data_IF_450024316632
#
_entry.id   IF_450024316632
#
_cell.length_a   1.000
_cell.length_b   1.000
_cell.length_c   1.000
_cell.angle_alpha   90.00
_cell.angle_beta   90.00
_cell.angle_gamma   90.00
#
_symmetry.space_group_name_H-M   'P 1'
#
loop_
_entity.id
_entity.type
_entity.pdbx_description
1 polymer ?
#
# COMPACT_ATOMS: atom_id res chain seq x y z
N UNK A 1 -13.41 39.31 12.57
CA UNK A 1 -12.16 39.46 12.53
C UNK A 1 -11.87 37.87 12.00
N UNK A 2 -11.87 38.81 10.37
CA UNK A 2 -11.22 37.97 9.36
C UNK A 2 -10.03 37.17 9.48
N UNK A 3 -10.61 35.37 9.31
CA UNK A 3 -9.20 34.55 9.48
C UNK A 3 -8.72 34.88 7.96
N UNK A 4 -7.49 35.63 7.65
CA UNK A 4 -6.93 35.53 6.80
C UNK A 4 -6.60 34.25 6.04
N UNK A 5 -6.59 33.32 5.69
CA UNK A 5 -6.06 32.27 4.82
C UNK A 5 -4.58 32.19 4.72
N UNK A 6 -3.96 31.99 4.94
CA UNK A 6 -2.31 31.82 5.16
C UNK A 6 -2.37 31.01 3.60
N UNK A 7 -1.96 31.67 2.55
CA UNK A 7 -1.60 30.88 1.48
C UNK A 7 -0.32 30.38 1.90
N UNK A 8 -0.31 28.80 1.13
CA UNK A 8 0.79 28.08 1.24
C UNK A 8 2.16 29.12 1.10
N UNK A 9 3.23 28.89 2.10
CA UNK A 9 4.76 29.56 0.73
C UNK A 9 4.53 28.93 -0.62
N UNK A 10 5.31 29.24 -0.92
CA UNK A 10 5.75 28.07 -2.77
C UNK A 10 6.68 27.38 -1.98
N UNK A 11 6.19 25.64 -2.75
CA UNK A 11 7.60 25.00 -2.03
C UNK A 11 6.90 24.39 -0.56
N UNK A 12 5.97 24.75 0.00
CA UNK A 12 5.41 24.22 1.34
C UNK A 12 4.98 22.82 1.11
N UNK A 13 5.13 21.35 1.86
CA UNK A 13 4.39 20.40 1.53
C UNK A 13 3.02 20.93 1.25
N UNK A 14 2.49 19.61 0.74
CA UNK A 14 0.55 19.65 0.82
C UNK A 14 -0.02 19.02 1.84
N UNK A 15 -0.78 19.10 2.55
CA UNK A 15 -1.72 18.39 3.60
C UNK A 15 -1.98 17.64 3.12
N UNK A 16 -2.45 16.09 2.93
CA UNK A 16 -2.97 14.85 2.93
C UNK A 16 -3.27 14.43 4.19
N UNK A 17 -4.92 14.16 4.31
CA UNK A 17 -5.34 13.37 5.38
C UNK A 17 -6.04 11.83 4.91
N UNK A 18 -6.23 11.08 6.08
CA UNK A 18 -6.92 9.94 5.44
C UNK A 18 -7.56 9.14 6.51
N UNK A 19 -8.64 8.34 6.53
CA UNK A 19 -8.84 7.54 7.16
C UNK A 19 -8.47 6.07 6.94
N UNK A 20 -8.03 5.51 8.36
CA UNK A 20 -7.80 3.76 8.09
C UNK A 20 -9.40 3.34 7.25
N UNK A 21 -8.79 2.44 6.11
CA UNK A 21 -10.02 1.81 5.59
C UNK A 21 -9.76 0.25 4.94
N UNK A 22 -8.68 -0.49 6.29
CA UNK A 22 -8.54 -1.98 5.78
C UNK A 22 -10.09 -2.52 5.51
N UNK A 23 -10.04 -3.46 4.86
CA UNK A 23 -11.13 -4.39 4.40
C UNK A 23 -10.22 -5.74 3.95
N UNK A 24 -9.71 -6.58 5.58
CA UNK A 24 -8.81 -7.30 5.00
C UNK A 24 -9.70 -8.81 5.11
N UNK A 25 -9.98 -10.01 4.65
CA UNK A 25 -9.97 -11.18 5.24
C UNK A 25 -9.30 -12.12 6.10
N UNK A 26 -9.76 -12.74 7.01
CA UNK A 26 -8.96 -13.90 7.88
C UNK A 26 -10.73 -15.01 7.91
N UNK A 27 -9.78 -16.27 7.40
CA UNK A 27 -10.95 -17.34 7.06
C UNK A 27 -11.65 -16.79 6.08
N UNK A 28 -12.94 -16.92 6.23
CA UNK A 28 -14.07 -16.77 5.68
C UNK A 28 -14.63 -15.46 6.11
N UNK A 29 -14.38 -14.27 6.72
CA UNK A 29 -14.83 -13.23 7.32
C UNK A 29 -13.65 -12.17 6.79
N UNK A 30 -14.85 -11.21 6.68
CA UNK A 30 -13.93 -9.55 6.08
C UNK A 30 -14.51 -8.60 7.57
N UNK A 31 -13.18 -8.37 7.87
CA UNK A 31 -12.33 -7.24 8.64
C UNK A 31 -12.56 -5.58 7.90
N UNK A 32 -13.50 -5.31 8.45
CA UNK A 32 -13.99 -3.56 7.98
C UNK A 32 -13.62 -2.78 8.93
N UNK A 33 -12.44 -1.52 8.88
CA UNK A 33 -12.16 -0.78 9.75
C UNK A 33 -12.68 0.47 9.96
N UNK A 34 -13.37 0.75 8.82
CA UNK A 34 -14.50 1.91 8.98
C UNK A 34 -15.79 2.05 9.68
N UNK A 35 -16.24 1.23 9.65
CA UNK A 35 -16.69 0.37 10.40
C UNK A 35 -16.90 0.26 11.61
N UNK A 36 -15.80 -0.08 12.22
CA UNK A 36 -15.43 -0.18 13.20
C UNK A 36 -15.06 1.24 14.17
N UNK A 37 -14.28 2.18 13.50
CA UNK A 37 -14.46 3.32 13.81
C UNK A 37 -15.52 4.04 13.58
N UNK A 38 -16.22 3.50 12.72
CA UNK A 38 -18.01 4.51 12.53
C UNK A 38 -17.73 5.33 11.65
N UNK A 39 -16.73 5.76 10.82
CA UNK A 39 -16.72 6.78 10.19
C UNK A 39 -17.89 6.48 8.84
N UNK A 40 -17.76 5.71 8.50
CA UNK A 40 -18.39 5.08 7.06
C UNK A 40 -20.04 5.64 7.64
N UNK A 41 -20.41 6.43 8.67
CA UNK A 41 -21.91 6.42 9.22
C UNK A 41 -21.84 8.23 9.49
N UNK A 42 -20.34 8.84 9.42
CA UNK A 42 -19.96 10.18 10.00
C UNK A 42 -19.46 10.99 8.62
N UNK A 43 -20.62 11.60 8.29
CA UNK A 43 -20.02 12.57 6.85
C UNK A 43 -19.52 14.00 7.35
N UNK A 44 -19.59 14.08 8.51
CA UNK A 44 -19.12 15.13 9.12
C UNK A 44 -17.49 15.01 9.31
N UNK A 45 -16.93 13.79 9.44
CA UNK A 45 -15.67 14.01 9.72
C UNK A 45 -15.03 14.65 8.61
N UNK A 46 -15.57 14.74 7.34
CA UNK A 46 -14.87 15.31 6.10
C UNK A 46 -14.97 17.00 6.59
N UNK A 47 -16.02 17.52 7.31
CA UNK A 47 -15.90 19.16 7.90
C UNK A 47 -14.40 19.06 8.53
N UNK A 48 -14.26 17.71 9.57
CA UNK A 48 -13.30 18.02 10.53
C UNK A 48 -11.94 18.13 9.93
N UNK A 49 -11.58 17.19 8.38
CA UNK A 49 -10.58 17.10 7.64
C UNK A 49 -10.15 18.76 6.96
N UNK A 50 -11.12 19.21 6.93
CA UNK A 50 -11.11 20.60 6.39
C UNK A 50 -10.80 21.48 7.26
N UNK A 51 -11.21 21.59 8.55
CA UNK A 51 -10.55 22.27 9.18
C UNK A 51 -9.48 22.42 9.67
N UNK A 52 -8.62 20.99 9.91
CA UNK A 52 -7.33 20.59 10.34
C UNK A 52 -6.38 21.27 8.80
N UNK A 53 -7.19 21.62 7.96
CA UNK A 53 -6.13 22.25 6.40
C UNK A 53 -6.13 20.91 5.42
N UNK A 54 -6.73 19.81 5.29
CA UNK A 54 -6.40 18.78 4.49
C UNK A 54 -6.58 19.71 3.25
N UNK A 55 -5.68 19.27 2.22
CA UNK A 55 -6.04 19.32 1.13
C UNK A 55 -6.68 18.49 -0.30
N UNK A 56 -5.65 17.34 0.06
CA UNK A 56 -6.03 15.98 -0.29
C UNK A 56 -6.54 14.93 0.46
N UNK A 57 -7.72 14.02 0.35
CA UNK A 57 -7.83 12.76 1.05
C UNK A 57 -7.82 11.73 0.48
N UNK A 58 -7.07 11.05 1.35
CA UNK A 58 -7.04 9.11 1.10
C UNK A 58 -8.30 8.62 1.04
N UNK A 59 -9.22 8.40 0.21
CA UNK A 59 -10.61 7.60 0.59
C UNK A 59 -10.99 6.70 -0.45
N UNK A 60 -11.55 5.37 0.17
CA UNK A 60 -11.78 3.95 0.20
C UNK A 60 -12.87 4.34 -0.58
N UNK A 61 -13.05 3.72 -2.13
CA UNK A 61 -14.47 3.15 -2.92
C UNK A 61 -13.72 1.64 -2.47
N UNK A 62 -14.30 0.72 -1.87
CA UNK A 62 -13.53 -0.56 -2.14
C UNK A 62 -14.71 -1.41 -2.64
N UNK A 63 -13.60 -1.88 -3.43
CA UNK A 63 -13.90 -2.85 -4.17
C UNK A 63 -14.64 -4.27 -3.46
N UNK A 64 -14.71 -4.89 -2.59
CA UNK A 64 -15.08 -5.48 -1.38
C UNK A 64 -16.87 -5.07 -0.80
N UNK A 65 -16.70 -3.64 -0.89
CA UNK A 65 -18.32 -3.09 0.00
C UNK A 65 -19.45 -2.25 -1.22
N UNK A 66 -18.57 -2.00 -2.40
CA UNK A 66 -19.19 -1.19 -3.29
C UNK A 66 -20.01 -2.18 -3.98
N UNK A 67 -19.08 -3.50 -4.48
CA UNK A 67 -19.45 -4.56 -5.61
C UNK A 67 -19.49 -6.04 -5.03
N UNK A 68 -19.70 -6.17 -3.82
CA UNK A 68 -19.17 -7.52 -3.50
C UNK A 68 -19.74 -8.58 -4.45
N UNK A 69 -20.78 -8.53 -5.18
CA UNK A 69 -21.74 -9.31 -6.72
C UNK A 69 -21.58 -9.01 -7.69
N UNK A 70 -20.50 -7.83 -7.96
CA UNK A 70 -20.41 -6.95 -9.48
C UNK A 70 -21.00 -5.51 -9.63
N UNK A 71 -20.55 -4.98 -10.86
CA UNK A 71 -20.97 -3.52 -10.71
C UNK A 71 -22.55 -3.27 -10.56
N UNK A 72 -23.77 -4.80 -11.50
CA UNK A 72 -24.86 -4.59 -11.55
C UNK A 72 -25.31 -3.91 -10.17
N UNK A 73 -25.37 -5.02 -9.17
CA UNK A 73 -25.90 -4.62 -7.91
C UNK A 73 -24.84 -3.94 -6.72
N UNK A 74 -24.42 -2.69 -7.40
CA UNK A 74 -22.93 -2.03 -7.05
C UNK A 74 -23.89 -0.96 -5.32
N UNK A 75 -23.60 -0.86 -4.71
CA UNK A 75 -23.66 -0.04 -3.49
C UNK A 75 -23.15 1.11 -3.38
N UNK A 76 -23.45 2.37 -4.18
CA UNK A 76 -22.62 3.63 -4.26
C UNK A 76 -23.01 4.69 -3.25
N UNK A 77 -23.74 4.24 -2.62
CA UNK A 77 -24.51 5.35 -1.63
C UNK A 77 -23.65 6.24 -0.59
N UNK A 78 -22.72 5.26 -0.25
CA UNK A 78 -21.67 5.94 0.61
C UNK A 78 -20.05 6.74 -0.16
N UNK A 79 -20.34 5.90 -1.35
CA UNK A 79 -19.20 6.55 -2.08
C UNK A 79 -19.47 8.01 -2.84
N UNK A 80 -20.66 7.83 -3.27
CA UNK A 80 -21.63 9.32 -3.80
C UNK A 80 -21.62 9.83 -2.52
N UNK A 81 -22.16 10.21 -1.32
CA UNK A 81 -21.88 10.91 -0.56
C UNK A 81 -20.49 11.35 -0.25
N UNK A 82 -19.71 10.72 0.05
CA UNK A 82 -18.80 11.29 0.64
C UNK A 82 -17.49 12.23 -0.28
N UNK A 83 -17.98 11.57 -1.20
CA UNK A 83 -16.62 12.07 -2.56
C UNK A 83 -17.64 13.20 -2.82
N UNK A 84 -18.67 13.39 -2.51
CA UNK A 84 -19.79 15.08 -3.14
C UNK A 84 -19.27 15.91 -2.11
N UNK A 85 -18.98 15.63 -0.31
CA UNK A 85 -18.50 16.19 0.19
C UNK A 85 -17.30 16.44 -0.08
N UNK A 86 -16.12 15.77 0.46
CA UNK A 86 -15.12 15.93 -0.37
C UNK A 86 -15.05 17.18 -1.41
N UNK A 87 -15.39 17.47 -2.36
CA UNK A 87 -15.73 17.95 -3.41
C UNK A 87 -16.03 19.28 -3.03
N UNK A 88 -17.42 19.54 -2.47
CA UNK A 88 -17.98 20.40 -2.09
C UNK A 88 -17.11 21.80 -1.01
N UNK A 89 -16.04 20.60 0.23
CA UNK A 89 -15.07 21.50 0.77
C UNK A 89 -14.00 21.83 0.23
N UNK A 90 -13.86 20.99 -1.17
CA UNK A 90 -12.31 21.70 -2.14
C UNK A 90 -11.33 20.97 -1.58
N UNK A 91 -11.41 19.81 -1.30
CA UNK A 91 -11.04 18.62 -1.13
C UNK A 91 -10.74 17.55 -2.41
N UNK A 92 -9.13 17.20 -2.78
CA UNK A 92 -8.95 16.10 -3.88
C UNK A 92 -8.99 15.10 -3.05
N UNK A 93 -9.97 13.75 -3.36
CA UNK A 93 -9.83 12.85 -2.76
C UNK A 93 -9.12 11.82 -3.96
N UNK A 94 -8.01 11.10 -2.76
CA UNK A 94 -7.23 10.13 -4.09
C UNK A 94 -7.85 8.83 -3.35
N UNK A 95 -8.78 8.24 -4.37
CA UNK A 95 -9.53 7.10 -4.45
C UNK A 95 -8.56 5.59 -4.57
N UNK A 96 -8.39 4.88 -3.15
CA UNK A 96 -8.31 3.88 -3.25
C UNK A 96 -9.79 2.68 -3.81
N UNK A 97 -8.89 1.45 -4.15
CA UNK A 97 -10.21 0.50 -4.79
C UNK A 97 -9.83 -0.66 -4.16
N UNK A 98 -8.86 -0.98 -3.51
CA UNK A 98 -8.30 -2.34 -2.85
C UNK A 98 -7.29 -1.82 -1.44
N UNK A 99 -7.85 -2.01 -0.11
CA UNK A 99 -6.89 -1.67 0.70
C UNK A 99 -6.73 -3.00 1.89
N UNK A 100 -5.75 -3.62 1.69
CA UNK A 100 -5.32 -4.73 2.14
C UNK A 100 -6.15 -6.27 1.92
N UNK A 101 -7.45 -5.66 1.08
CA UNK A 101 -8.36 -6.67 0.63
C UNK A 101 -7.29 -7.92 -0.14
N UNK A 102 -8.65 -8.73 -0.33
CA UNK A 102 -8.37 -9.89 -1.19
C UNK A 102 -9.52 -10.16 -2.59
N UNK A 103 -10.26 -9.04 -3.16
CA UNK A 103 -11.32 -8.70 -3.68
C UNK A 103 -12.70 -9.57 -2.66
N UNK A 104 -13.84 -9.36 -3.43
CA UNK A 104 -14.80 -9.90 -3.43
C UNK A 104 -14.58 -11.63 -3.20
N UNK A 105 -15.61 -12.27 -2.25
CA UNK A 105 -15.54 -13.69 -2.47
C UNK A 105 -15.52 -14.05 -3.69
N UNK A 106 -15.56 -13.51 -4.63
CA UNK A 106 -15.74 -14.59 -6.10
C UNK A 106 -14.24 -14.41 -6.74
N UNK A 107 -13.20 -13.31 -5.91
CA UNK A 107 -11.67 -13.54 -6.72
C UNK A 107 -10.95 -14.01 -4.86
N UNK A 108 -9.77 -14.02 -5.64
CA UNK A 108 -8.59 -13.88 -4.58
C UNK A 108 -7.27 -13.15 -5.00
N UNK A 109 -6.30 -12.88 -4.40
CA UNK A 109 -4.97 -12.78 -4.81
C UNK A 109 -4.57 -13.71 -5.63
N UNK A 110 -4.76 -15.05 -5.38
CA UNK A 110 -4.06 -15.94 -6.26
C UNK A 110 -5.53 -16.47 -7.47
N UNK A 111 -6.52 -15.69 -7.78
CA UNK A 111 -7.10 -15.85 -9.17
C UNK A 111 -6.41 -15.40 -9.78
N UNK A 112 -6.18 -15.89 -11.14
CA UNK A 112 -5.12 -15.52 -12.35
C UNK A 112 -6.33 -14.43 -13.01
N UNK A 113 -7.38 -14.24 -12.90
CA UNK A 113 -7.99 -13.63 -13.62
C UNK A 113 -8.83 -12.23 -12.83
N UNK A 114 -7.88 -12.47 -11.63
CA UNK A 114 -8.40 -10.89 -10.49
C UNK A 114 -7.41 -9.08 -10.59
N UNK A 115 -6.62 -9.43 -11.65
CA UNK A 115 -6.06 -8.44 -12.44
C UNK A 115 -7.31 -7.46 -13.26
N UNK A 116 -7.58 -8.30 -13.91
CA UNK A 116 -8.81 -7.94 -14.76
C UNK A 116 -10.28 -7.60 -14.41
N UNK A 117 -10.73 -8.37 -13.20
CA UNK A 117 -11.23 -7.97 -12.50
C UNK A 117 -11.64 -6.60 -11.96
N UNK A 118 -10.36 -6.51 -11.20
CA UNK A 118 -9.98 -5.00 -10.66
C UNK A 118 -10.07 -4.06 -11.87
N UNK A 119 -9.66 -4.14 -12.84
CA UNK A 119 -9.59 -3.53 -14.01
C UNK A 119 -11.37 -3.14 -14.23
N UNK A 120 -12.18 -3.65 -14.21
CA UNK A 120 -13.32 -4.19 -14.62
C UNK A 120 -13.99 -2.65 -13.61
N UNK A 121 -13.59 -2.90 -12.01
CA UNK A 121 -14.16 -2.30 -11.21
C UNK A 121 -13.78 -0.60 -11.28
N UNK A 122 -12.43 -1.10 -11.30
CA UNK A 122 -11.93 0.24 -11.65
C UNK A 122 -12.58 1.28 -13.16
N UNK A 123 -12.38 0.68 -14.09
CA UNK A 123 -13.37 1.35 -15.05
C UNK A 123 -15.16 1.77 -14.34
N UNK A 124 -15.43 0.55 -14.02
CA UNK A 124 -16.66 1.39 -13.23
C UNK A 124 -16.63 2.99 -12.31
N UNK A 125 -15.49 2.54 -11.75
CA UNK A 125 -15.39 4.09 -10.58
C UNK A 125 -15.21 5.03 -11.09
N UNK A 126 -14.42 4.97 -12.30
CA UNK A 126 -13.67 6.19 -12.82
C UNK A 126 -15.36 6.52 -13.70
N UNK A 127 -15.97 5.74 -14.60
CA UNK A 127 -17.04 5.95 -15.07
C UNK A 127 -18.06 7.15 -14.43
N UNK A 128 -18.24 6.89 -13.29
CA UNK A 128 -19.11 7.07 -12.09
C UNK A 128 -18.49 8.88 -11.56
N UNK A 129 -17.20 8.66 -11.68
CA UNK A 129 -16.64 9.76 -10.61
C UNK A 129 -15.20 10.06 -11.85
N UNK A 130 -15.83 10.51 -13.11
CA UNK A 130 -14.90 11.31 -13.89
C UNK A 130 -14.02 12.33 -13.90
N UNK A 131 -14.36 13.13 -12.92
CA UNK A 131 -13.54 13.97 -12.26
C UNK A 131 -12.39 13.89 -11.48
N UNK A 132 -12.32 12.86 -10.57
CA UNK A 132 -11.48 12.26 -10.00
C UNK A 132 -10.15 12.10 -10.63
N UNK A 133 -8.83 12.38 -10.37
CA UNK A 133 -7.93 13.19 -10.76
C UNK A 133 -6.91 11.47 -9.93
N UNK A 134 -6.86 11.53 -8.58
CA UNK A 134 -5.77 10.69 -8.33
C UNK A 134 -5.97 9.39 -7.69
N UNK A 135 -5.43 8.17 -8.02
CA UNK A 135 -5.73 6.69 -7.90
C UNK A 135 -4.50 6.40 -6.83
N UNK A 136 -4.81 5.56 -5.83
CA UNK A 136 -4.42 4.37 -5.49
C UNK A 136 -5.27 2.91 -5.69
N UNK A 137 -5.04 2.31 -6.87
CA UNK A 137 -6.16 1.04 -6.88
C UNK A 137 -5.71 0.27 -5.96
N UNK A 138 -4.48 -0.04 -5.97
CA UNK A 138 -4.16 -1.11 -4.09
C UNK A 138 -3.48 -0.69 -3.50
N UNK A 139 -3.43 -0.08 -1.99
CA UNK A 139 -2.59 -0.21 -0.89
C UNK A 139 -1.83 -1.45 -0.96
N UNK A 140 -0.53 -1.36 -0.37
CA UNK A 140 0.62 -1.43 -0.03
C UNK A 140 0.21 -3.39 -0.59
N UNK A 141 0.75 -3.09 -1.85
CA UNK A 141 0.56 -4.76 -2.45
C UNK A 141 1.51 -5.56 -1.88
N UNK A 142 2.86 -4.81 -1.88
CA UNK A 142 3.90 -6.09 -1.17
C UNK A 142 3.67 -6.54 0.22
N UNK A 143 2.90 -5.21 1.35
CA UNK A 143 2.93 -5.87 2.41
C UNK A 143 1.98 -6.71 2.14
N UNK A 144 0.37 -6.54 2.04
CA UNK A 144 -0.73 -7.36 1.20
C UNK A 144 0.20 -8.97 1.20
N UNK A 145 0.90 -9.00 0.12
CA UNK A 145 1.10 -10.43 -0.49
C UNK A 145 2.04 -11.22 0.81
N UNK A 146 2.77 -9.84 1.32
CA UNK A 146 3.51 -11.10 2.40
C UNK A 146 2.39 -11.22 3.99
N UNK A 147 1.71 -10.59 3.76
CA UNK A 147 0.41 -10.85 5.27
C UNK A 147 -0.22 -12.37 4.60
N UNK A 148 -0.48 -11.98 3.22
CA UNK A 148 -1.08 -13.15 2.59
C UNK A 148 -0.59 -14.70 2.10
N UNK A 149 0.67 -14.44 1.63
CA UNK A 149 0.95 -15.31 1.40
C UNK A 149 2.73 -15.94 1.77
N UNK A 150 3.03 -14.69 2.88
CA UNK A 150 4.05 -15.18 3.33
C UNK A 150 4.28 -15.47 5.36
N UNK A 151 3.18 -14.62 5.46
CA UNK A 151 2.83 -14.64 7.11
C UNK A 151 2.01 -15.62 7.69
N UNK A 152 0.85 -15.65 6.56
CA UNK A 152 -0.22 -16.11 7.16
C UNK A 152 -1.13 -15.93 8.02
N UNK A 153 -1.37 -14.33 7.67
CA UNK A 153 -2.04 -13.65 8.79
C UNK A 153 -3.34 -13.51 8.23
N UNK A 154 -3.56 -13.43 6.57
CA UNK A 154 -4.35 -12.40 5.82
C UNK A 154 -4.99 -14.01 5.15
N UNK A 155 -6.06 -14.32 4.03
CA UNK A 155 -6.76 -15.05 3.51
C UNK A 155 -5.65 -14.83 2.37
N UNK A 156 -4.84 -16.16 1.51
CA UNK A 156 -5.39 -17.24 2.14
C UNK A 156 -4.41 -18.11 3.15
N UNK A 157 -4.08 -17.46 3.72
CA UNK A 157 -2.91 -18.13 5.40
C UNK A 157 -1.96 -18.80 4.85
N UNK A 158 -1.48 -18.26 3.42
CA UNK A 158 -0.12 -19.47 2.63
C UNK A 158 1.25 -18.66 3.40
N UNK A 159 2.19 -19.30 3.74
CA UNK A 159 3.24 -19.73 4.51
C UNK A 159 4.33 -19.74 3.42
N UNK A 160 4.65 -19.81 2.00
CA UNK A 160 5.63 -19.78 0.94
C UNK A 160 5.61 -18.79 -0.16
N UNK A 161 7.00 -18.82 -0.64
CA UNK A 161 7.30 -17.52 -0.94
C UNK A 161 6.61 -17.76 -2.80
N UNK A 162 6.06 -18.78 -3.54
CA UNK A 162 5.76 -19.17 -4.19
C UNK A 162 4.04 -18.36 -4.33
N UNK A 163 3.38 -18.35 -3.33
CA UNK A 163 2.29 -17.91 -3.12
C UNK A 163 2.37 -16.01 -2.82
N UNK A 164 3.35 -15.87 -1.65
CA UNK A 164 4.08 -14.19 -2.00
C UNK A 164 4.08 -14.08 -2.91
N UNK A 165 5.09 -14.23 -4.04
CA UNK A 165 5.08 -13.82 -4.95
C UNK A 165 3.68 -13.93 -6.50
N UNK A 166 3.25 -14.65 -6.39
CA UNK A 166 1.98 -14.76 -7.28
C UNK A 166 0.95 -14.27 -6.81
N UNK A 167 0.77 -13.48 -5.28
CA UNK A 167 -0.17 -12.77 -4.72
C UNK A 167 0.31 -10.79 -5.30
N UNK A 168 1.83 -10.90 -4.25
CA UNK A 168 2.37 -9.76 -5.60
C UNK A 168 2.30 -8.88 -7.07
N UNK A 169 2.51 -10.17 -8.13
CA UNK A 169 2.41 -10.17 -9.31
C UNK A 169 0.82 -9.91 -9.64
N UNK A 170 -0.05 -10.23 -9.47
CA UNK A 170 -1.12 -10.25 -9.37
C UNK A 170 -1.72 -9.01 -9.17
N UNK A 171 -1.40 -8.21 -7.68
CA UNK A 171 -1.74 -7.27 -7.27
C UNK A 171 -0.97 -6.13 -8.31
N UNK A 172 0.36 -5.83 -8.78
CA UNK A 172 1.07 -5.17 -9.32
C UNK A 172 0.28 -4.77 -10.84
N UNK A 173 -0.22 -6.12 -11.57
CA UNK A 173 -0.88 -6.47 -12.72
C UNK A 173 -2.33 -5.83 -12.41
N UNK A 174 -2.85 -6.02 -11.64
CA UNK A 174 -3.66 -5.19 -11.14
C UNK A 174 -3.80 -3.22 -11.64
N UNK A 175 -3.10 -3.22 -10.72
CA UNK A 175 -2.56 -2.08 -10.63
C UNK A 175 -2.33 -1.04 -12.03
N UNK A 176 -1.63 -1.80 -12.94
CA UNK A 176 -1.42 -1.44 -14.25
C UNK A 176 -2.88 -1.57 -15.05
N UNK A 177 -3.72 -2.74 -14.95
CA UNK A 177 -4.83 -2.98 -15.62
C UNK A 177 -6.33 -1.91 -14.82
N UNK A 178 -5.84 -1.52 -14.00
CA UNK A 178 -6.80 -0.67 -13.09
C UNK A 178 -6.90 0.76 -13.89
N UNK A 179 -5.55 1.31 -13.61
CA UNK A 179 -4.98 2.41 -14.32
C UNK A 179 -5.09 2.46 -15.81
N UNK A 180 -4.82 1.36 -16.36
CA UNK A 180 -5.71 2.02 -18.18
C UNK A 180 -6.76 1.82 -17.91
N UNK A 181 -7.97 1.29 -17.77
CA UNK A 181 -8.96 1.54 -17.58
C UNK A 181 -10.01 3.05 -16.78
N UNK A 182 -8.99 3.48 -15.92
CA UNK A 182 -9.26 4.59 -15.05
C UNK A 182 -8.42 6.30 -16.03
N UNK A 183 -7.79 5.70 -16.76
CA UNK A 183 -7.01 6.45 -18.10
C UNK A 183 -7.78 6.33 -19.44
N UNK A 184 -8.80 5.65 -19.59
CA UNK A 184 -9.40 5.68 -20.74
C UNK A 184 -10.91 6.65 -20.92
N UNK A 185 -10.98 6.79 -19.35
CA UNK A 185 -12.02 7.96 -18.88
C UNK A 185 -11.60 9.39 -18.68
N UNK A 186 -10.14 9.28 -18.10
CA UNK A 186 -9.76 10.69 -17.32
C UNK A 186 -8.25 10.00 -17.95
N UNK A 187 -7.98 10.52 -19.08
CA UNK A 187 -6.27 10.54 -19.29
C UNK A 187 -5.50 11.29 -18.12
N UNK A 188 -6.07 12.30 -17.95
CA UNK A 188 -5.07 12.75 -16.67
C UNK A 188 -4.93 12.19 -15.48
N UNK A 189 -5.63 11.16 -14.80
CA UNK A 189 -5.33 10.21 -14.00
C UNK A 189 -4.17 9.98 -13.62
N UNK A 190 -3.37 10.41 -12.27
CA UNK A 190 -2.50 9.87 -11.18
C UNK A 190 -2.70 8.37 -10.97
N UNK A 191 -1.39 7.71 -10.63
CA UNK A 191 -1.41 6.88 -9.77
C UNK A 191 -0.24 7.08 -8.43
N UNK A 192 -0.99 7.30 -7.52
CA UNK A 192 -0.33 7.70 -6.48
C UNK A 192 0.15 6.18 -5.61
N UNK A 193 1.08 5.63 -5.96
CA UNK A 193 0.70 3.86 -5.11
C UNK A 193 2.13 4.28 -3.77
N UNK A 194 1.28 3.13 -3.25
CA UNK A 194 1.60 3.27 -1.90
C UNK A 194 2.60 2.16 -0.91
N UNK A 195 3.74 2.18 -0.76
CA UNK A 195 3.98 0.65 0.19
C UNK A 195 4.27 1.00 1.42
N UNK A 196 4.73 0.40 2.15
CA UNK A 196 5.72 0.37 3.81
C UNK A 196 7.14 -0.15 3.27
N UNK A 197 7.99 0.81 3.49
CA UNK A 197 9.13 1.07 2.62
C UNK A 197 10.17 1.16 3.99
N UNK A 198 9.90 0.13 5.25
CA UNK A 198 10.44 0.14 6.81
C UNK A 198 11.99 -0.64 6.00
N UNK A 199 12.68 -0.12 6.54
CA UNK A 199 14.24 -0.87 6.51
C UNK A 199 14.22 -1.77 7.70
N UNK A 200 14.83 -3.02 6.74
CA UNK A 200 15.87 -4.19 7.70
C UNK A 200 17.36 -3.88 8.13
N UNK A 201 17.81 -3.64 9.38
CA UNK A 201 19.02 -3.98 10.10
C UNK A 201 19.29 -5.01 10.59
N UNK A 202 20.64 -5.52 11.16
CA UNK A 202 21.05 -6.58 11.16
C UNK A 202 22.20 -6.99 12.01
N UNK A 203 22.54 -7.66 12.62
CA UNK A 203 24.20 -8.18 13.21
C UNK A 203 24.69 -8.07 11.74
N UNK A 204 26.22 -8.36 11.74
CA UNK A 204 27.00 -8.67 10.53
C UNK A 204 26.99 -10.08 10.11
N UNK A 205 26.44 -11.19 10.90
CA UNK A 205 26.15 -12.34 10.51
C UNK A 205 25.08 -12.48 9.35
N UNK A 206 23.76 -11.49 9.78
CA UNK A 206 22.40 -11.65 9.17
C UNK A 206 22.73 -10.66 8.02
N UNK A 207 23.58 -10.06 7.48
CA UNK A 207 23.94 -8.91 6.79
C UNK A 207 23.07 -9.25 4.94
N UNK A 208 23.45 -10.19 5.04
CA UNK A 208 22.84 -11.11 3.32
C UNK A 208 21.39 -10.82 3.10
N UNK A 209 20.57 -11.08 4.44
CA UNK A 209 19.05 -11.33 4.83
C UNK A 209 18.82 -10.36 4.95
N UNK A 210 19.36 -8.87 6.02
CA UNK A 210 18.81 -7.78 5.71
C UNK A 210 18.86 -6.73 4.32
N UNK A 211 20.28 -7.19 3.78
CA UNK A 211 19.99 -7.12 2.08
C UNK A 211 19.32 -7.10 1.68
N UNK A 212 18.67 -8.66 1.53
CA UNK A 212 17.76 -9.09 0.50
C UNK A 212 16.17 -8.46 0.70
N UNK A 213 15.69 -8.36 2.58
CA UNK A 213 14.78 -7.69 2.58
C UNK A 213 14.67 -6.44 2.30
N UNK A 214 15.62 -5.32 2.11
CA UNK A 214 16.04 -4.21 1.86
C UNK A 214 15.76 -4.01 0.34
N UNK A 215 16.22 -4.79 -0.70
CA UNK A 215 15.87 -5.25 -2.28
C UNK A 215 14.67 -5.56 -2.23
N UNK A 216 14.03 -6.59 -1.48
CA UNK A 216 12.44 -7.09 -1.54
C UNK A 216 11.65 -5.51 -1.24
N UNK A 217 12.05 -4.44 -0.63
CA UNK A 217 10.93 -3.67 -0.30
C UNK A 217 10.35 -2.46 -1.46
N UNK A 218 11.10 -2.52 -2.37
CA UNK A 218 11.09 -1.99 -3.22
C UNK A 218 10.65 -2.97 -4.68
N UNK A 219 10.48 -4.08 -4.61
CA UNK A 219 9.62 -4.91 -5.51
C UNK A 219 8.68 -4.45 -6.47
N UNK A 220 7.26 -4.01 -5.54
CA UNK A 220 5.69 -3.51 -6.13
C UNK A 220 6.34 -2.45 -6.92
N UNK A 221 6.78 -1.42 -6.29
CA UNK A 221 7.57 -0.03 -7.41
C UNK A 221 8.23 -0.42 -8.69
N UNK A 222 9.56 -1.65 -8.51
CA UNK A 222 10.28 -1.90 -9.21
C UNK A 222 9.35 -2.44 -10.61
N UNK A 223 8.95 -3.21 -10.47
CA UNK A 223 7.64 -3.89 -11.57
C UNK A 223 6.89 -3.06 -11.77
N UNK A 224 6.07 -2.37 -11.33
CA UNK A 224 5.30 -1.33 -11.87
C UNK A 224 6.19 -0.08 -12.98
N UNK A 225 7.48 -0.04 -12.28
CA UNK A 225 8.49 0.58 -13.01
C UNK A 225 8.96 0.19 -13.97
N UNK A 226 8.95 -1.35 -14.28
CA UNK A 226 9.52 -2.37 -15.74
C UNK A 226 11.20 -2.19 -15.24
N UNK A 227 11.39 -2.22 -13.73
CA UNK A 227 12.63 -2.20 -13.54
C UNK A 227 13.15 -3.59 -13.60
N UNK A 228 12.51 -4.77 -12.76
CA UNK A 228 12.72 -6.18 -13.08
C UNK A 228 13.11 -6.80 -13.86
N UNK A 229 14.39 -6.88 -14.71
CA UNK A 229 15.27 -7.69 -15.99
C UNK A 229 16.03 -8.19 -15.46
N UNK A 230 17.17 -8.97 -15.89
CA UNK A 230 17.68 -10.38 -15.39
C UNK A 230 19.28 -9.36 -14.82
N UNK A 231 19.14 -8.22 -14.54
CA UNK A 231 20.24 -8.11 -13.52
C UNK A 231 19.91 -7.40 -12.21
N UNK A 232 18.35 -7.40 -11.95
CA UNK A 232 17.78 -6.78 -11.09
C UNK A 232 18.31 -7.88 -10.10
N UNK A 233 18.42 -7.36 -8.62
CA UNK A 233 19.22 -8.39 -7.73
C UNK A 233 17.74 -9.33 -7.51
N UNK A 234 16.50 -9.38 -7.36
CA UNK A 234 15.51 -10.45 -6.81
C UNK A 234 15.56 -11.07 -8.47
N UNK A 235 15.92 -10.78 -9.54
CA UNK A 235 15.36 -11.75 -10.56
C UNK A 235 15.69 -13.50 -9.99
N UNK A 236 16.86 -13.81 -10.00
CA UNK A 236 16.91 -14.94 -9.62
C UNK A 236 16.30 -15.70 -8.71
N UNK A 237 15.94 -15.02 -7.57
CA UNK A 237 15.03 -15.09 -6.58
C UNK A 237 13.57 -15.37 -7.01
N UNK A 238 12.98 -14.68 -7.79
CA UNK A 238 11.68 -14.94 -8.52
C UNK A 238 11.53 -15.66 -9.96
N UNK A 239 12.90 -16.46 -10.10
CA UNK A 239 12.73 -17.54 -11.00
C UNK A 239 12.85 -18.66 -10.95
N UNK A 240 14.12 -18.95 -9.48
CA UNK A 240 13.60 -19.65 -8.39
C UNK A 240 12.36 -20.33 -7.96
N UNK A 241 11.77 -19.15 -7.69
CA UNK A 241 10.07 -19.92 -7.46
C UNK A 241 9.12 -19.74 -8.35
N UNK A 242 9.81 -19.71 -9.59
CA UNK A 242 8.73 -20.35 -10.62
C UNK A 242 8.20 -19.26 -11.38
N UNK A 243 8.46 -17.97 -11.11
CA UNK A 243 8.28 -17.26 -12.33
C UNK A 243 8.94 -16.80 -13.85
N UNK A 244 7.91 -17.00 -14.55
CA UNK A 244 8.32 -17.30 -16.01
C UNK A 244 8.73 -16.24 -16.67
N UNK A 245 9.74 -15.87 -17.34
CA UNK A 245 10.64 -14.98 -18.07
C UNK A 245 9.58 -13.83 -18.75
N UNK A 246 8.48 -14.70 -19.49
CA UNK A 246 7.12 -13.55 -20.14
C UNK A 246 6.45 -12.63 -19.05
N UNK A 247 6.20 -13.48 -17.60
CA UNK A 247 5.92 -12.73 -16.78
C UNK A 247 6.39 -11.13 -16.20
N UNK A 248 7.68 -11.61 -15.82
CA UNK A 248 8.70 -10.18 -15.64
C UNK A 248 8.54 -9.47 -16.74
N UNK A 249 8.92 -9.63 -18.11
CA UNK A 249 8.71 -9.29 -19.25
C UNK A 249 7.47 -8.61 -19.56
N UNK A 250 6.39 -8.79 -19.18
CA UNK A 250 5.22 -8.55 -19.22
C UNK A 250 5.33 -7.05 -18.89
N UNK A 251 6.16 -7.05 -17.46
CA UNK A 251 6.21 -5.68 -16.38
C UNK A 251 6.78 -4.51 -17.21
N UNK A 252 8.09 -4.79 -17.77
CA UNK A 252 8.63 -4.15 -18.82
C UNK A 252 8.40 -3.71 -19.74
N UNK A 253 7.21 -4.52 -20.63
CA UNK A 253 6.81 -4.13 -21.39
C UNK A 253 5.72 -3.10 -21.70
N UNK A 254 5.28 -3.51 -20.06
CA UNK A 254 3.24 -2.72 -20.04
C UNK A 254 4.02 -1.81 -18.59
N UNK A 255 4.53 -1.24 -18.66
CA UNK A 255 5.55 -0.32 -17.02
C UNK A 255 4.48 0.45 -17.02
N UNK A 256 3.71 0.85 -15.58
CA UNK A 256 3.31 1.95 -15.22
C UNK A 256 3.90 2.75 -13.99
N UNK A 257 5.34 3.12 -14.06
CA UNK A 257 5.43 4.26 -13.09
C UNK A 257 4.21 5.28 -12.65
N UNK A 258 4.52 5.24 -11.03
CA UNK A 258 3.68 5.96 -9.84
C UNK A 258 3.67 7.35 -10.51
N UNK A 259 3.03 8.05 -10.50
CA UNK A 259 3.48 9.50 -10.91
C UNK A 259 3.57 10.69 -9.53
N UNK A 260 3.47 9.93 -8.31
CA UNK A 260 4.13 10.19 -6.87
C UNK A 260 4.17 8.26 -5.92
N UNK A 261 4.97 8.42 -5.66
CA UNK A 261 5.69 7.45 -4.51
C UNK A 261 5.13 7.54 -3.36
N UNK A 262 4.37 7.35 -2.62
CA UNK A 262 3.34 7.25 -1.82
C UNK A 262 3.94 6.01 -0.17
N UNK A 263 4.39 6.66 0.55
CA UNK A 263 5.34 5.81 1.66
C UNK A 263 4.91 5.53 2.87
N UNK A 264 4.11 4.57 2.90
CA UNK A 264 3.41 4.49 4.44
C UNK A 264 4.54 4.24 5.16
N UNK A 265 4.39 5.20 6.50
CA UNK A 265 5.71 4.81 7.44
C UNK A 265 4.95 4.50 8.89
N UNK A 266 5.61 3.99 9.44
CA UNK A 266 5.27 3.33 10.91
C UNK A 266 6.41 3.14 11.41
N UNK A 267 6.71 3.38 12.75
CA UNK A 267 7.66 3.28 13.81
C UNK A 267 7.87 1.70 13.69
N UNK A 268 6.70 0.48 13.80
CA UNK A 268 6.50 -0.56 14.00
C UNK A 268 7.40 -1.49 12.44
N UNK A 269 7.40 -0.80 11.13
CA UNK A 269 7.86 -1.20 10.03
C UNK A 269 9.28 -1.61 10.03
N UNK A 270 10.04 -1.16 10.81
CA UNK A 270 11.66 -0.86 10.62
C UNK A 270 12.01 -2.72 11.85
N UNK A 271 12.47 -3.07 10.94
CA UNK A 271 13.42 -4.33 11.57
C UNK A 271 14.88 -4.31 11.95
N UNK A 272 15.11 -4.84 12.96
CA UNK A 272 16.33 -5.69 13.63
C UNK A 272 16.30 -7.02 13.95
N UNK A 273 17.24 -7.36 12.74
CA UNK A 273 17.53 -9.39 12.72
C UNK A 273 18.79 -9.54 13.56
N UNK A 274 18.58 -10.25 14.50
CA UNK A 274 19.25 -11.03 15.34
C UNK A 274 20.00 -12.35 15.93
N UNK A 275 21.15 -13.23 15.52
CA UNK A 275 21.06 -14.41 15.91
C UNK A 275 21.16 -15.09 17.05
N UNK A 276 21.30 -13.82 18.32
CA UNK A 276 21.12 -14.19 19.52
C UNK A 276 19.65 -14.15 20.10
N UNK A 277 19.69 -15.24 20.12
CA UNK A 277 17.70 -15.68 20.47
C UNK A 277 17.46 -15.85 21.61
N UNK A 278 18.74 -16.07 22.57
CA UNK A 278 18.33 -15.88 24.11
C UNK A 278 17.87 -14.33 24.62
N UNK A 279 18.06 -13.52 23.47
CA UNK A 279 18.39 -11.69 24.24
C UNK A 279 16.77 -11.66 23.82
N UNK A 280 15.64 -12.57 23.27
CA UNK A 280 14.64 -11.86 23.08
C UNK A 280 13.30 -12.68 23.13
N UNK A 281 12.29 -12.18 23.31
CA UNK A 281 10.85 -13.12 23.51
C UNK A 281 10.64 -14.20 22.66
N UNK A 282 10.61 -15.22 23.04
CA UNK A 282 10.47 -16.45 21.60
C UNK A 282 9.24 -16.07 20.41
N UNK A 283 8.17 -15.86 21.03
CA UNK A 283 7.45 -14.79 19.95
C UNK A 283 8.02 -13.99 18.63
N UNK A 284 9.36 -13.92 18.93
CA UNK A 284 9.68 -13.02 17.50
C UNK A 284 11.36 -13.55 17.09
N UNK A 285 10.95 -15.10 17.39
CA UNK A 285 12.29 -16.17 16.67
C UNK A 285 11.54 -16.72 15.47
N UNK A 286 12.21 -16.61 14.75
CA UNK A 286 12.02 -17.02 13.09
C UNK A 286 13.17 -17.75 12.64
N UNK A 287 13.38 -17.27 11.45
CA UNK A 287 14.43 -17.74 10.41
C UNK A 287 14.04 -18.10 9.05
N UNK A 288 15.32 -18.31 7.85
CA UNK A 288 15.30 -18.16 6.69
C UNK A 288 15.52 -19.73 5.87
N UNK A 289 15.40 -20.49 7.01
CA UNK A 289 15.70 -21.76 6.55
C UNK A 289 17.71 -22.15 6.52
N UNK A 290 18.52 -20.99 6.32
CA UNK A 290 19.85 -20.97 6.25
C UNK A 290 20.31 -20.67 7.84
N UNK A 291 19.57 -19.66 8.67
CA UNK A 291 19.96 -19.41 9.62
C UNK A 291 18.31 -19.00 10.83
N UNK A 292 18.67 -19.17 11.61
CA UNK A 292 17.64 -18.58 13.34
C UNK A 292 18.22 -17.57 13.75
N UNK A 293 17.00 -16.51 13.73
CA UNK A 293 17.02 -14.90 14.50
C UNK A 293 15.74 -14.89 14.62
N UNK A 294 15.97 -13.54 15.91
CA UNK A 294 14.94 -13.01 16.64
C UNK A 294 14.59 -11.51 15.60
N UNK A 295 13.31 -11.38 14.87
CA UNK A 295 13.08 -10.63 13.83
C UNK A 295 12.06 -9.28 14.86
N UNK A 296 12.72 -8.29 15.18
CA UNK A 296 12.35 -7.16 16.36
C UNK A 296 11.94 -6.01 15.72
N UNK A 297 11.56 -4.86 16.44
CA UNK A 297 11.48 -3.74 15.98
C UNK A 297 12.85 -3.00 16.41
N UNK A 298 13.33 -2.42 14.94
CA UNK A 298 14.60 -1.89 15.10
C UNK A 298 14.81 -0.62 16.19
N UNK A 299 13.51 0.33 16.33
CA UNK A 299 13.59 1.28 17.94
C UNK A 299 14.36 0.54 19.06
N UNK A 300 14.00 -0.61 19.25
CA UNK A 300 14.13 -1.00 20.51
C UNK A 300 15.46 -2.10 20.83
N UNK A 301 16.42 -1.70 19.66
CA UNK A 301 17.77 -2.12 19.84
C UNK A 301 18.37 -1.42 19.47
N UNK A 302 18.36 -0.38 18.53
CA UNK A 302 19.28 0.36 17.75
C UNK A 302 18.34 1.98 18.44
N UNK A 303 19.58 2.28 19.58
CA UNK A 303 19.33 3.41 20.30
C UNK A 303 19.53 5.01 19.45
N UNK A 304 20.49 4.75 18.69
CA UNK A 304 21.04 6.02 17.80
C UNK A 304 21.07 5.81 16.11
N UNK A 305 20.27 4.91 16.02
CA UNK A 305 19.88 4.50 14.26
C UNK A 305 19.05 3.96 13.29
N UNK A 306 17.28 3.91 14.11
CA UNK A 306 16.50 3.31 13.06
C UNK A 306 16.77 4.49 11.42
N UNK A 307 16.32 4.06 10.27
CA UNK A 307 16.18 5.51 9.62
C UNK A 307 15.35 6.46 9.83
N UNK A 308 15.65 7.52 9.87
CA UNK A 308 14.70 8.72 9.84
C UNK A 308 14.09 8.80 8.47
N UNK A 309 12.41 9.03 8.98
CA UNK A 309 11.86 9.33 8.12
C UNK A 309 12.26 10.27 6.50
N UNK A 310 12.90 11.20 6.73
CA UNK A 310 14.02 11.58 5.40
C UNK A 310 14.82 11.08 4.60
N UNK A 311 15.45 10.09 5.35
CA UNK A 311 15.97 9.04 4.78
C UNK A 311 15.83 8.01 3.75
N UNK A 312 14.50 7.78 4.20
CA UNK A 312 13.97 6.84 3.50
C UNK A 312 12.76 7.45 2.45
N UNK A 313 12.67 8.62 2.59
CA UNK A 313 12.16 9.65 1.34
C UNK A 313 13.31 9.68 0.13
N UNK A 314 14.57 10.40 1.07
CA UNK A 314 15.69 10.41 0.36
C UNK A 314 16.11 9.24 -0.35
N UNK A 315 15.61 7.90 -0.15
CA UNK A 315 16.02 6.79 -0.91
C UNK A 315 15.32 6.48 -2.01
N UNK A 316 13.87 6.69 -1.78
CA UNK A 316 12.76 6.61 -2.73
C UNK A 316 12.97 7.29 -3.88
N UNK A 317 13.11 8.53 -3.67
CA UNK A 317 13.67 9.88 -4.67
C UNK A 317 14.67 9.62 -4.98
N UNK A 318 16.08 8.99 -4.48
CA UNK A 318 17.19 8.80 -5.56
C UNK A 318 16.97 7.61 -6.12
N UNK A 319 16.43 6.48 -6.08
CA UNK A 319 16.04 5.33 -7.08
C UNK A 319 15.14 5.80 -7.84
N UNK A 320 14.18 6.09 -7.71
CA UNK A 320 13.14 6.38 -8.80
C UNK A 320 13.05 7.76 -9.44
N UNK A 321 13.60 8.78 -8.81
CA UNK A 321 14.02 10.53 -9.13
C UNK A 321 12.45 10.98 -9.63
N UNK A 322 11.10 10.39 -8.84
CA UNK A 322 9.86 11.03 -9.19
C UNK A 322 9.30 11.90 -7.57
N UNK A 323 8.77 12.38 -7.47
CA UNK A 323 7.94 13.18 -6.68
C UNK A 323 7.90 12.07 -5.15
N UNK A 324 7.62 12.07 -3.92
CA UNK A 324 7.44 11.09 -2.77
C UNK A 324 6.51 11.91 -1.74
N UNK A 325 6.06 11.25 -1.17
CA UNK A 325 4.77 11.66 -0.20
C UNK A 325 4.79 10.61 0.63
N UNK A 326 4.46 11.41 1.95
CA UNK A 326 4.29 10.16 3.45
C UNK A 326 2.59 10.06 3.40
N UNK A 327 2.27 8.89 2.65
CA UNK A 327 1.09 8.93 2.78
C UNK A 327 0.32 8.16 3.79
N UNK A 328 0.68 7.62 4.88
CA UNK A 328 0.33 7.39 6.27
C UNK A 328 1.45 7.12 7.62
N UNK A 329 0.81 7.78 8.50
CA UNK A 329 2.15 8.20 9.06
C UNK A 329 1.52 7.52 11.01
N UNK A 330 1.88 7.06 11.30
CA UNK A 330 1.45 6.07 12.79
C UNK A 330 2.49 5.47 13.74
N UNK A 331 2.07 6.07 15.07
CA UNK A 331 3.11 5.27 15.97
C UNK A 331 2.80 4.29 16.93
N UNK A 332 1.40 3.78 16.56
CA UNK A 332 0.68 3.13 17.88
C UNK A 332 0.54 3.50 19.06
N UNK A 333 0.28 4.32 19.65
CA UNK A 333 0.14 4.68 21.06
C UNK A 333 -0.98 5.65 21.00
N UNK A 334 -1.47 6.09 22.51
CA UNK A 334 -2.27 7.19 22.58
C UNK A 334 -2.76 8.11 21.93
N UNK A 335 -3.82 8.48 22.25
CA UNK A 335 -4.38 10.02 21.36
C UNK A 335 -3.25 11.75 22.15
N UNK A 336 -3.17 10.87 23.40
CA UNK A 336 -2.36 11.34 24.54
C UNK A 336 -1.08 11.53 23.94
N UNK A 337 -0.59 10.40 23.38
CA UNK A 337 1.13 10.12 23.59
C UNK A 337 1.46 10.60 22.17
N UNK A 338 0.33 11.04 21.15
CA UNK A 338 0.62 11.85 19.56
C UNK A 338 0.74 12.93 19.95
N UNK A 339 0.09 13.98 21.13
CA UNK A 339 0.12 15.45 21.40
C UNK A 339 1.23 15.70 22.24
#
# INVERSE_FOLDING_TARGET
>A
MTEGSLSPLPGAPELWGGVECTVNRVGDEYFEQTARSGHQERLSDFDLFKELGVRALRHGVLWEKVAPDGLVTADWSWADASLARSRELGMRPIVGLLHHGSGPYSTSLLDPDFAEKLGDYAYGVARRYPWVTDYTPINEPLTTARFSGLYGHWYPHAQDDRTFITALLNQCRAIVLAMRAIREINPAARLIQTDDLGKTFSTPKLAYQAEFDNERRWLSYDLLCGRVHSQHALWQYLRNRGVSDTELEWFQENSCPPDIIGINHYLGGQRFLDEHLQRYPRATHGGNGRHRYADVLALRVLLDGAAEPDQLLLEAWERYKLPVAVTECHNGCTREEQL
#
